data_IF_104349786015
#
_entry.id   IF_104349786015
#
_cell.length_a   1.000
_cell.length_b   1.000
_cell.length_c   1.000
_cell.angle_alpha   90.00
_cell.angle_beta   90.00
_cell.angle_gamma   90.00
#
_symmetry.space_group_name_H-M   'P 1'
#
loop_
_entity.id
_entity.type
_entity.pdbx_description
1 polymer ?
#
# COMPACT_ATOMS: atom_id res chain seq x y z
N UNK A 1 1.48 17.74 -40.42
CA UNK A 1 1.40 17.32 -41.42
C UNK A 1 1.54 15.71 -41.08
N UNK A 2 0.89 14.66 -42.09
CA UNK A 2 0.57 14.46 -43.02
C UNK A 2 -0.48 13.26 -42.78
N UNK A 3 -2.26 13.80 -43.01
CA UNK A 3 -2.77 13.10 -44.38
C UNK A 3 -3.46 12.03 -44.07
N UNK A 4 -5.15 11.45 -43.72
CA UNK A 4 -5.85 10.49 -44.03
C UNK A 4 -5.89 9.42 -44.82
N UNK A 5 -6.13 8.14 -44.27
CA UNK A 5 -6.95 7.69 -45.31
C UNK A 5 -8.20 7.27 -44.65
N UNK A 6 -9.49 8.07 -44.84
CA UNK A 6 -10.97 7.29 -45.36
C UNK A 6 -10.93 6.00 -45.68
N UNK A 7 -11.39 4.67 -45.30
CA UNK A 7 -12.07 3.50 -46.25
C UNK A 7 -12.98 3.24 -45.71
N UNK A 8 -14.41 3.85 -46.56
CA UNK A 8 -15.65 3.25 -46.58
C UNK A 8 -15.36 1.96 -46.72
N UNK A 9 -16.01 0.92 -45.36
CA UNK A 9 -16.68 -0.52 -45.59
C UNK A 9 -18.54 -0.21 -45.99
N UNK A 10 -19.08 -0.16 -47.05
CA UNK A 10 -20.46 -0.22 -47.10
C UNK A 10 -20.54 -1.77 -47.21
N UNK A 11 -21.24 -2.14 -45.80
CA UNK A 11 -22.14 -3.40 -45.69
C UNK A 11 -23.09 -3.07 -45.42
N UNK A 12 -23.79 -3.32 -46.80
CA UNK A 12 -25.37 -3.34 -47.75
C UNK A 12 -25.56 -4.95 -46.80
N UNK A 13 -26.09 -4.99 -45.53
CA UNK A 13 -26.41 -6.00 -45.51
C UNK A 13 -28.04 -5.39 -44.73
N UNK A 14 -29.18 -6.24 -45.96
CA UNK A 14 -30.63 -5.75 -46.21
C UNK A 14 -31.40 -6.00 -44.48
N UNK A 15 -31.41 -5.07 -43.62
CA UNK A 15 -32.36 -5.02 -42.87
C UNK A 15 -33.70 -5.40 -43.38
N UNK A 16 -34.52 -6.24 -43.82
CA UNK A 16 -35.85 -6.50 -43.88
C UNK A 16 -36.51 -5.87 -42.53
N UNK A 17 -36.60 -4.59 -42.09
CA UNK A 17 -37.57 -4.05 -41.37
C UNK A 17 -39.12 -5.04 -41.44
N UNK A 18 -39.35 -5.70 -41.12
CA UNK A 18 -40.67 -6.19 -40.61
C UNK A 18 -41.90 -5.43 -39.56
N UNK A 19 -41.89 -4.64 -40.38
CA UNK A 19 -42.75 -3.36 -38.70
C UNK A 19 -44.24 -4.10 -39.44
N UNK A 20 -44.32 -4.89 -37.91
CA UNK A 20 -45.53 -5.14 -37.37
C UNK A 20 -46.58 -3.67 -36.96
N UNK A 21 -47.15 -3.44 -37.79
CA UNK A 21 -48.06 -2.08 -37.02
C UNK A 21 -49.04 -2.57 -35.89
N UNK A 22 -48.95 -2.31 -35.04
CA UNK A 22 -49.39 -2.70 -34.00
C UNK A 22 -51.04 -1.62 -34.45
N UNK A 23 -52.31 -1.96 -33.80
CA UNK A 23 -53.67 -1.52 -34.60
C UNK A 23 -53.57 -0.34 -33.73
N UNK A 24 -53.74 1.26 -34.15
CA UNK A 24 -54.03 2.01 -33.41
C UNK A 24 -54.98 2.05 -32.28
N UNK A 25 -54.53 2.77 -30.73
CA UNK A 25 -54.61 2.67 -29.82
C UNK A 25 -55.93 4.40 -29.85
N UNK A 26 -56.99 3.73 -29.89
CA UNK A 26 -57.85 4.89 -29.29
C UNK A 26 -57.12 6.05 -28.42
N UNK A 27 -57.16 7.29 -28.56
CA UNK A 27 -56.91 7.88 -27.88
C UNK A 27 -57.54 8.38 -26.72
N UNK A 28 -57.93 7.95 -25.15
CA UNK A 28 -58.11 8.12 -24.44
C UNK A 28 -56.99 9.28 -23.37
N UNK A 29 -57.18 10.61 -23.59
CA UNK A 29 -56.73 11.77 -22.91
C UNK A 29 -56.30 11.73 -21.47
N UNK A 30 -55.43 10.89 -21.15
CA UNK A 30 -55.09 11.24 -19.67
C UNK A 30 -53.58 11.21 -19.85
N UNK A 31 -52.55 12.54 -19.93
CA UNK A 31 -51.28 12.55 -19.88
C UNK A 31 -51.14 12.64 -18.57
N UNK A 32 -50.98 11.88 -17.73
CA UNK A 32 -49.77 11.39 -16.83
C UNK A 32 -48.65 11.35 -17.58
N UNK A 33 -47.32 12.27 -17.42
CA UNK A 33 -45.79 11.90 -18.22
C UNK A 33 -45.89 10.81 -17.22
N UNK A 34 -45.46 9.87 -17.92
CA UNK A 34 -44.63 8.20 -17.43
C UNK A 34 -43.82 8.84 -16.84
N UNK A 35 -43.77 8.35 -15.70
CA UNK A 35 -42.46 8.62 -14.59
C UNK A 35 -41.16 8.36 -15.14
N UNK A 36 -40.38 9.09 -15.04
CA UNK A 36 -38.74 8.46 -15.45
C UNK A 36 -38.57 7.26 -15.58
N UNK A 37 -39.08 7.09 -14.35
CA UNK A 37 -38.84 5.76 -13.60
C UNK A 37 -39.73 4.32 -14.26
N UNK A 38 -40.42 4.57 -14.91
CA UNK A 38 -41.33 3.50 -15.73
C UNK A 38 -40.80 3.23 -16.61
N UNK A 39 -39.54 4.28 -17.29
CA UNK A 39 -39.33 3.74 -18.70
C UNK A 39 -38.21 2.86 -18.11
N UNK A 40 -37.63 3.06 -17.23
CA UNK A 40 -36.88 1.88 -17.07
C UNK A 40 -37.45 0.53 -16.48
N UNK A 41 -38.38 -0.06 -16.11
CA UNK A 41 -39.33 -0.82 -16.56
C UNK A 41 -39.71 -1.27 -17.51
N UNK A 42 -39.96 -0.27 -18.16
CA UNK A 42 -40.64 -0.62 -19.79
C UNK A 42 -38.98 -1.39 -20.63
N UNK A 43 -37.98 -0.41 -20.58
CA UNK A 43 -37.23 -0.86 -21.58
C UNK A 43 -36.32 -2.67 -20.67
N UNK A 44 -36.31 -2.60 -19.37
CA UNK A 44 -36.08 -3.80 -18.78
C UNK A 44 -37.36 -5.20 -19.18
N UNK A 45 -38.64 -4.97 -19.07
CA UNK A 45 -39.38 -5.81 -20.05
C UNK A 45 -39.33 -6.35 -21.57
N UNK A 46 -38.78 -5.07 -22.33
CA UNK A 46 -38.83 -5.54 -23.89
C UNK A 46 -37.65 -5.99 -23.83
N UNK A 47 -36.40 -6.11 -22.43
CA UNK A 47 -35.32 -6.55 -22.74
C UNK A 47 -35.61 -8.05 -22.80
N UNK A 48 -36.37 -8.28 -22.13
CA UNK A 48 -36.90 -9.69 -21.55
C UNK A 48 -37.87 -10.03 -22.56
N UNK A 49 -38.53 -9.85 -22.76
CA UNK A 49 -39.43 -10.58 -23.88
C UNK A 49 -38.95 -10.22 -25.54
N UNK A 50 -38.00 -9.40 -26.00
CA UNK A 50 -37.44 -9.52 -27.22
C UNK A 50 -35.86 -9.59 -27.65
N UNK A 51 -35.14 -9.97 -26.49
CA UNK A 51 -33.52 -10.08 -26.67
C UNK A 51 -33.49 -11.54 -27.19
N UNK A 52 -32.92 -11.55 -27.98
CA UNK A 52 -32.78 -12.87 -29.20
C UNK A 52 -32.12 -14.33 -27.97
N UNK A 53 -31.47 -14.04 -27.03
CA UNK A 53 -30.53 -14.75 -26.39
C UNK A 53 -31.12 -15.26 -24.62
N UNK A 54 -31.92 -14.25 -24.55
CA UNK A 54 -32.58 -14.23 -23.36
C UNK A 54 -31.76 -13.64 -22.28
N UNK A 55 -32.60 -12.98 -21.20
CA UNK A 55 -31.94 -12.37 -20.45
C UNK A 55 -32.41 -12.28 -19.01
N UNK A 56 -31.88 -12.42 -17.80
CA UNK A 56 -32.55 -12.41 -16.85
C UNK A 56 -32.36 -11.47 -15.75
N UNK A 57 -33.43 -10.96 -15.28
CA UNK A 57 -34.45 -10.04 -14.31
C UNK A 57 -33.58 -9.50 -13.69
N UNK A 58 -32.63 -10.70 -12.53
CA UNK A 58 -31.45 -9.60 -11.47
C UNK A 58 -30.34 -9.55 -12.33
N UNK A 59 -30.16 -9.71 -13.53
CA UNK A 59 -28.80 -9.24 -14.13
C UNK A 59 -29.17 -7.82 -14.39
N UNK A 60 -30.57 -7.53 -15.20
CA UNK A 60 -31.15 -6.46 -15.64
C UNK A 60 -31.06 -5.21 -14.70
N UNK A 61 -31.41 -5.77 -13.12
CA UNK A 61 -31.68 -4.87 -11.86
C UNK A 61 -30.17 -4.80 -11.38
N UNK A 62 -29.52 -5.66 -11.48
CA UNK A 62 -27.68 -5.15 -11.60
C UNK A 62 -27.33 -4.38 -12.32
N UNK A 63 -26.89 -4.79 -13.55
CA UNK A 63 -26.68 -3.77 -14.41
C UNK A 63 -27.28 -2.53 -14.11
N UNK A 64 -28.66 -2.43 -14.21
CA UNK A 64 -29.18 -0.89 -14.21
C UNK A 64 -29.16 -0.01 -12.64
N UNK A 65 -28.63 -0.87 -11.43
CA UNK A 65 -28.06 -0.51 -10.30
C UNK A 65 -26.43 0.36 -10.30
N UNK A 66 -25.55 -0.80 -10.69
CA UNK A 66 -24.41 -0.58 -11.21
C UNK A 66 -24.18 0.90 -12.18
N UNK A 67 -25.02 0.49 -13.27
CA UNK A 67 -24.82 1.63 -14.03
C UNK A 67 -25.33 3.18 -13.60
N UNK A 68 -26.50 3.09 -12.68
CA UNK A 68 -26.20 4.41 -11.96
C UNK A 68 -25.56 5.06 -11.15
N UNK A 69 -24.73 3.64 -10.68
CA UNK A 69 -23.68 3.90 -9.36
C UNK A 69 -22.59 4.74 -10.26
N UNK A 70 -22.14 4.37 -11.72
CA UNK A 70 -21.31 4.55 -11.98
C UNK A 70 -21.15 6.04 -13.02
N UNK A 71 -22.43 6.56 -12.95
CA UNK A 71 -22.56 7.82 -13.38
C UNK A 71 -21.99 8.56 -12.47
N UNK A 72 -21.76 8.60 -11.35
CA UNK A 72 -20.87 9.45 -10.23
C UNK A 72 -19.62 9.48 -10.58
N UNK A 73 -19.17 8.91 -11.31
CA UNK A 73 -17.66 8.54 -11.86
C UNK A 73 -16.44 8.48 -11.13
N UNK A 74 -17.03 8.32 -9.86
CA UNK A 74 -16.15 7.85 -8.12
C UNK A 74 -15.92 6.70 -7.93
N UNK A 75 -14.93 6.24 -8.16
CA UNK A 75 -14.40 4.61 -8.26
C UNK A 75 -14.96 4.31 -6.94
N UNK A 76 -14.71 5.05 -5.95
CA UNK A 76 -15.04 4.61 -5.02
C UNK A 76 -16.24 4.10 -4.42
N UNK A 77 -17.63 4.74 -4.96
CA UNK A 77 -18.88 4.35 -4.75
C UNK A 77 -19.53 2.97 -5.38
N UNK A 78 -20.28 1.86 -4.78
CA UNK A 78 -20.48 0.66 -5.53
C UNK A 78 -21.38 0.03 -4.43
N UNK A 79 -22.20 -0.54 -5.80
CA UNK A 79 -23.40 -1.13 -5.07
C UNK A 79 -22.39 -2.91 -4.81
N UNK A 80 -23.03 -3.17 -3.82
CA UNK A 80 -22.27 -4.30 -3.03
C UNK A 80 -22.96 -5.46 -2.97
N UNK A 81 -23.89 -6.56 -3.23
CA UNK A 81 -24.44 -7.73 -2.64
C UNK A 81 -24.06 -8.15 -1.11
N UNK A 82 -24.73 -9.06 -0.82
CA UNK A 82 -25.04 -9.28 0.76
C UNK A 82 -23.21 -10.20 0.96
N UNK A 83 -22.77 -10.80 -0.52
CA UNK A 83 -21.32 -11.60 -0.05
C UNK A 83 -20.42 -10.50 -0.34
N UNK A 84 -20.31 -9.29 -1.33
CA UNK A 84 -19.44 -8.62 -1.59
C UNK A 84 -19.22 -7.78 -0.60
N UNK A 85 -20.25 -6.92 0.11
CA UNK A 85 -20.03 -6.31 1.57
C UNK A 85 -19.73 -7.04 2.65
N UNK A 86 -19.89 -8.77 2.74
CA UNK A 86 -18.85 -9.42 3.66
C UNK A 86 -17.23 -9.70 3.06
N UNK A 87 -17.16 -9.38 2.02
CA UNK A 87 -15.53 -9.77 1.50
C UNK A 87 -15.22 -8.59 1.50
N UNK A 88 -15.58 -7.12 1.38
CA UNK A 88 -15.03 -5.52 1.30
C UNK A 88 -14.85 -5.63 3.06
N UNK A 89 -15.54 -5.87 3.90
CA UNK A 89 -15.69 -5.91 5.29
C UNK A 89 -13.86 -6.69 5.87
N UNK A 90 -14.26 -7.78 5.59
CA UNK A 90 -12.93 -8.69 5.18
C UNK A 90 -11.86 -8.35 5.81
N UNK A 91 -12.33 -7.72 3.80
CA UNK A 91 -10.39 -7.14 3.59
C UNK A 91 -9.77 -5.76 4.45
N UNK A 92 -11.14 -4.86 4.62
CA UNK A 92 -10.72 -3.78 6.12
C UNK A 92 -10.08 -4.54 6.76
N UNK A 93 -11.12 -5.57 7.83
CA UNK A 93 -10.26 -6.18 8.81
C UNK A 93 -9.24 -6.88 8.76
N UNK A 94 -8.46 -7.17 7.54
CA UNK A 94 -7.02 -8.14 7.38
C UNK A 94 -7.65 -9.78 7.54
N UNK A 95 -9.18 -9.75 6.67
CA UNK A 95 -9.51 -11.26 7.24
C UNK A 95 -9.50 -11.78 5.94
N UNK A 96 -8.68 -13.22 5.89
CA UNK A 96 -8.26 -13.98 4.88
C UNK A 96 -8.20 -14.99 4.89
N UNK A 97 -8.67 -16.20 3.92
CA UNK A 97 -8.07 -17.70 3.98
C UNK A 97 -6.55 -18.15 3.06
N UNK A 98 -5.35 -18.27 4.01
CA UNK A 98 -4.59 -18.63 3.16
C UNK A 98 -3.35 -19.08 4.17
N UNK A 99 -2.28 -18.73 3.81
CA UNK A 99 -1.06 -19.31 4.50
C UNK A 99 -0.50 -18.21 5.59
N UNK A 100 -0.40 -16.91 5.13
CA UNK A 100 -0.26 -16.19 6.26
C UNK A 100 0.92 -15.68 5.88
N UNK A 101 1.75 -15.14 4.74
CA UNK A 101 2.64 -14.56 5.01
C UNK A 101 2.50 -13.12 3.73
N UNK A 102 3.59 -12.23 4.01
CA UNK A 102 3.73 -11.21 2.78
C UNK A 102 4.49 -11.22 2.28
N UNK A 103 4.31 -10.83 0.71
CA UNK A 103 5.31 -11.00 -0.48
C UNK A 103 5.97 -10.28 -0.66
N UNK A 104 6.83 -9.98 -1.14
CA UNK A 104 7.47 -9.04 -2.46
C UNK A 104 8.01 -9.35 -3.40
N UNK A 105 7.38 -8.87 -4.48
CA UNK A 105 7.58 -9.30 -6.19
C UNK A 105 8.69 -8.09 -6.73
N UNK A 106 9.44 -8.38 -7.81
CA UNK A 106 10.36 -7.56 -7.98
C UNK A 106 10.29 -8.41 -9.59
N UNK A 107 10.92 -7.45 -10.37
CA UNK A 107 11.27 -7.65 -12.05
C UNK A 107 12.03 -9.08 -12.06
N UNK A 108 12.45 -10.14 -11.31
CA UNK A 108 13.05 -11.05 -11.47
C UNK A 108 11.89 -12.52 -10.86
N UNK A 109 11.55 -12.26 -9.06
CA UNK A 109 11.38 -13.05 -8.52
C UNK A 109 10.04 -12.44 -7.99
N UNK A 110 9.85 -13.35 -7.06
CA UNK A 110 8.69 -13.59 -5.30
C UNK A 110 9.23 -13.81 -4.49
N UNK A 111 9.23 -13.26 -3.49
CA UNK A 111 9.72 -13.86 -2.13
C UNK A 111 9.00 -13.61 -1.02
N UNK A 112 9.38 -13.91 -0.39
CA UNK A 112 8.79 -13.83 1.48
C UNK A 112 9.16 -12.91 2.45
N UNK A 113 8.52 -11.89 1.98
CA UNK A 113 9.14 -10.60 2.91
C UNK A 113 9.32 -10.77 4.31
N UNK A 114 7.74 -11.09 5.04
CA UNK A 114 7.13 -11.47 6.07
C UNK A 114 6.94 -13.00 6.27
N UNK A 115 6.82 -13.78 7.43
CA UNK A 115 6.26 -14.81 7.95
C UNK A 115 5.10 -14.45 8.76
N UNK A 116 4.05 -14.61 8.78
CA UNK A 116 2.65 -13.81 10.26
C UNK A 116 3.03 -14.98 11.48
N UNK A 117 3.51 -14.38 12.46
CA UNK A 117 3.86 -15.01 13.48
C UNK A 117 1.90 -15.95 13.65
N UNK A 118 2.55 -17.23 14.15
CA UNK A 118 1.09 -17.70 14.46
C UNK A 118 0.37 -18.91 13.21
N UNK A 119 1.04 -18.15 12.16
CA UNK A 119 0.29 -18.50 10.93
C UNK A 119 0.69 -19.98 10.33
N UNK A 120 0.00 -20.69 8.84
CA UNK A 120 0.37 -22.15 8.74
C UNK A 120 1.69 -21.80 8.03
N UNK A 121 2.12 -20.93 7.50
CA UNK A 121 3.50 -20.92 6.70
C UNK A 121 4.56 -21.09 7.62
N UNK A 122 4.05 -20.19 9.03
CA UNK A 122 5.64 -20.07 10.20
C UNK A 122 5.53 -21.51 10.49
N UNK A 123 4.07 -22.32 11.02
CA UNK A 123 3.80 -23.61 11.05
C UNK A 123 4.32 -24.80 10.16
N UNK A 124 4.44 -24.37 9.13
CA UNK A 124 5.05 -25.30 8.14
C UNK A 124 6.59 -24.88 8.10
N UNK A 125 7.58 -24.12 8.59
CA UNK A 125 8.30 -23.73 8.38
C UNK A 125 9.09 -23.04 7.30
N UNK A 126 8.07 -22.18 6.72
CA UNK A 126 8.28 -21.19 5.12
C UNK A 126 9.55 -19.60 6.29
N UNK A 127 10.20 -19.22 5.65
CA UNK A 127 11.10 -18.50 6.53
C UNK A 127 10.89 -17.23 5.64
N UNK A 128 11.39 -16.13 6.39
CA UNK A 128 11.78 -14.64 5.43
C UNK A 128 13.17 -14.91 4.52
N UNK A 129 12.92 -13.90 3.55
CA UNK A 129 13.61 -14.74 2.50
C UNK A 129 13.70 -15.85 1.70
N UNK A 130 12.70 -16.64 1.78
CA UNK A 130 12.27 -17.47 0.65
C UNK A 130 12.08 -17.20 -0.70
N UNK A 131 12.75 -17.42 -1.83
CA UNK A 131 12.26 -16.83 -3.03
C UNK A 131 11.01 -18.27 -3.67
N UNK A 132 9.90 -17.98 -3.82
CA UNK A 132 8.60 -18.83 -4.41
C UNK A 132 9.16 -18.80 -6.12
N UNK A 133 9.50 -20.22 -5.97
CA UNK A 133 9.82 -20.79 -7.33
C UNK A 133 8.70 -21.25 -8.20
N UNK A 134 7.74 -22.11 -7.59
CA UNK A 134 6.38 -22.66 -8.20
C UNK A 134 5.70 -22.97 -6.87
N UNK A 135 4.06 -22.48 -7.11
CA UNK A 135 2.96 -22.99 -6.36
C UNK A 135 2.19 -24.18 -7.09
N UNK A 136 2.05 -25.14 -6.49
CA UNK A 136 1.25 -26.36 -6.86
C UNK A 136 1.97 -27.06 -8.10
N UNK A 137 3.31 -26.56 -8.28
CA UNK A 137 3.72 -27.44 -9.45
C UNK A 137 3.73 -25.78 -10.79
N UNK A 138 3.44 -25.65 -10.99
CA UNK A 138 3.19 -24.02 -11.58
C UNK A 138 4.34 -22.87 -11.43
N UNK A 139 5.01 -22.82 -12.53
CA UNK A 139 5.81 -21.77 -12.08
C UNK A 139 5.33 -20.29 -12.15
N UNK A 140 5.93 -19.32 -11.26
CA UNK A 140 5.37 -18.09 -10.61
C UNK A 140 5.25 -16.92 -11.57
N UNK A 141 6.21 -17.24 -12.83
CA UNK A 141 5.58 -16.63 -13.77
C UNK A 141 4.45 -16.98 -14.82
N UNK A 142 4.17 -18.47 -14.44
CA UNK A 142 2.88 -18.69 -15.47
C UNK A 142 1.37 -18.83 -14.70
N UNK A 143 1.69 -18.77 -13.22
CA UNK A 143 0.51 -18.38 -12.32
C UNK A 143 -0.51 -17.00 -12.89
N UNK A 144 -1.93 -17.04 -12.44
CA UNK A 144 -2.53 -15.98 -12.94
C UNK A 144 -3.26 -15.65 -11.02
N UNK A 145 -3.54 -14.77 -11.33
CA UNK A 145 -4.11 -14.19 -9.58
C UNK A 145 -3.53 -14.93 -8.01
N UNK A 146 -4.25 -14.73 -7.35
CA UNK A 146 -3.81 -15.28 -5.75
C UNK A 146 -3.98 -17.00 -5.55
N UNK A 147 -2.42 -17.45 -5.95
CA UNK A 147 -2.51 -18.52 -5.40
C UNK A 147 -2.52 -19.52 -4.39
N UNK A 148 -2.34 -18.03 -3.43
CA UNK A 148 -2.04 -18.73 -1.80
C UNK A 148 -2.84 -18.67 -1.06
N UNK A 149 -3.69 -18.18 -1.37
CA UNK A 149 -5.63 -18.16 -0.88
C UNK A 149 -6.48 -19.41 -1.31
N UNK A 150 -7.60 -19.84 -0.53
CA UNK A 150 -8.48 -20.49 -1.10
C UNK A 150 -8.95 -21.43 -0.32
N UNK A 151 -9.88 -22.22 -0.13
CA UNK A 151 -10.66 -22.68 0.74
C UNK A 151 -10.00 -23.50 1.52
N UNK A 152 -10.14 -22.56 3.30
CA UNK A 152 -10.01 -23.10 4.43
C UNK A 152 -9.88 -25.08 4.06
N UNK A 153 -8.93 -25.35 5.28
CA UNK A 153 -8.36 -26.89 5.07
C UNK A 153 -7.62 -27.60 4.00
N UNK A 154 -7.76 -26.56 2.81
CA UNK A 154 -6.80 -27.21 1.72
C UNK A 154 -5.58 -26.69 1.97
N UNK A 155 -5.22 -27.59 0.82
CA UNK A 155 -3.09 -27.47 0.82
C UNK A 155 -2.63 -26.92 -0.08
N UNK A 156 -1.16 -25.94 -0.08
CA UNK A 156 -0.69 -25.53 -0.93
C UNK A 156 0.65 -25.85 -0.90
N UNK A 157 1.32 -26.54 -2.48
CA UNK A 157 2.78 -26.93 -2.41
C UNK A 157 3.16 -26.05 -2.90
N UNK A 158 4.11 -25.34 -2.34
CA UNK A 158 5.09 -24.09 -2.84
C UNK A 158 7.00 -24.52 -2.51
N UNK A 159 7.32 -24.70 -3.80
CA UNK A 159 8.59 -24.96 -4.02
C UNK A 159 9.62 -23.88 -3.97
N UNK A 160 10.36 -23.29 -2.94
CA UNK A 160 11.14 -22.46 -2.58
C UNK A 160 12.75 -22.70 -2.88
N UNK A 161 12.75 -21.34 -2.92
CA UNK A 161 14.54 -21.42 -2.67
C UNK A 161 14.92 -20.80 -1.09
N UNK A 162 15.91 -21.59 -0.91
CA UNK A 162 16.49 -20.95 0.43
C UNK A 162 18.38 -21.14 0.41
N UNK A 163 18.84 -20.38 0.58
CA UNK A 163 20.41 -20.10 0.55
C UNK A 163 20.71 -21.39 -0.84
N UNK A 164 20.36 -21.27 -1.81
CA UNK A 164 20.41 -22.20 -2.52
C UNK A 164 19.95 -23.55 -2.87
N UNK A 165 19.43 -24.01 -1.89
CA UNK A 165 18.84 -25.28 -2.13
C UNK A 165 17.06 -24.88 -2.56
N UNK A 166 16.67 -26.28 -3.21
CA UNK A 166 15.45 -25.97 -2.88
C UNK A 166 14.66 -26.76 -2.14
N UNK A 167 13.87 -26.13 -1.66
CA UNK A 167 12.67 -26.75 -0.53
C UNK A 167 11.22 -27.06 -1.21
N UNK A 168 10.44 -28.17 -1.21
CA UNK A 168 9.36 -28.66 -1.18
C UNK A 168 8.60 -28.10 0.28
N UNK A 169 7.41 -27.32 0.60
CA UNK A 169 7.12 -27.29 1.59
C UNK A 169 5.41 -27.23 1.42
N UNK A 170 4.75 -28.21 2.08
CA UNK A 170 3.25 -28.14 1.90
C UNK A 170 2.75 -27.58 3.18
N UNK A 171 1.62 -26.78 2.93
CA UNK A 171 0.92 -25.95 4.12
C UNK A 171 -0.06 -25.72 3.84
N UNK A 172 -1.21 -25.96 4.61
CA UNK A 172 -2.39 -26.09 5.18
C UNK A 172 -3.13 -24.92 5.11
N UNK A 173 -3.99 -24.47 4.24
CA UNK A 173 -4.52 -22.49 4.31
C UNK A 173 -5.78 -22.84 5.46
N UNK A 174 -6.21 -21.64 6.10
CA UNK A 174 -6.84 -20.91 7.47
C UNK A 174 -7.17 -20.05 7.12
N UNK A 175 -8.06 -20.15 8.40
CA UNK A 175 -8.67 -18.67 8.18
C UNK A 175 -7.26 -17.73 8.98
N UNK A 176 -7.26 -16.39 8.73
CA UNK A 176 -5.87 -15.73 9.16
C UNK A 176 -6.57 -14.20 9.62
N UNK A 177 -6.16 -13.92 10.84
CA UNK A 177 -6.70 -12.12 11.38
C UNK A 177 -5.02 -12.41 11.97
N UNK A 178 -4.16 -11.40 11.18
CA UNK A 178 -3.13 -11.06 11.94
C UNK A 178 -3.77 -9.95 12.57
N UNK A 179 -2.54 -9.38 13.95
CA UNK A 179 -3.28 -8.11 14.62
C UNK A 179 -2.62 -7.03 13.24
N UNK A 180 -3.12 -5.81 13.45
CA UNK A 180 -2.82 -4.81 12.07
C UNK A 180 -1.75 -4.06 12.97
N UNK A 181 -1.66 -4.11 14.30
CA UNK A 181 -0.28 -2.98 14.72
C UNK A 181 0.74 -3.87 15.33
N UNK A 182 2.04 -4.15 14.83
CA UNK A 182 3.16 -4.31 15.40
C UNK A 182 3.77 -3.61 16.25
N UNK A 183 4.71 -3.83 17.44
CA UNK A 183 6.00 -3.13 18.17
C UNK A 183 6.96 -3.58 18.24
N UNK A 184 7.88 -2.68 18.45
CA UNK A 184 8.98 -3.46 18.47
C UNK A 184 10.30 -2.15 19.33
N UNK A 185 10.96 -2.50 20.25
CA UNK A 185 12.13 -1.22 20.67
C UNK A 185 13.10 -1.44 19.62
N UNK A 186 13.71 -0.65 18.89
CA UNK A 186 15.29 -0.33 18.03
C UNK A 186 16.00 0.00 19.22
N UNK A 187 17.34 -0.77 19.18
CA UNK A 187 18.42 0.18 20.13
C UNK A 187 17.46 0.05 21.71
N UNK A 188 18.41 1.21 22.52
CA UNK A 188 17.72 1.30 23.56
C UNK A 188 16.63 2.33 23.72
N UNK A 189 16.11 2.57 23.07
CA UNK A 189 15.12 3.85 23.51
C UNK A 189 14.14 4.14 21.90
N UNK A 190 13.78 3.24 20.76
CA UNK A 190 13.14 4.15 20.34
C UNK A 190 12.38 3.28 19.59
N UNK A 191 11.13 3.77 19.84
CA UNK A 191 9.60 2.19 19.46
C UNK A 191 9.60 2.96 18.26
N UNK A 192 9.26 1.45 17.54
CA UNK A 192 8.77 1.23 16.35
C UNK A 192 7.63 0.58 16.13
N UNK A 193 6.72 1.31 16.00
CA UNK A 193 4.74 0.81 15.63
C UNK A 193 4.65 0.83 14.44
N UNK A 194 4.11 -0.06 13.52
CA UNK A 194 3.68 -0.13 12.67
C UNK A 194 2.17 -0.47 12.62
N UNK A 195 1.48 -0.05 11.75
CA UNK A 195 -0.36 0.12 11.72
C UNK A 195 0.05 -0.59 10.14
N UNK A 196 -0.57 -1.66 9.73
CA UNK A 196 -0.93 -2.04 7.92
C UNK A 196 -2.47 -2.04 7.73
N UNK A 197 -3.13 -1.71 8.78
CA UNK A 197 -4.81 -1.62 8.91
C UNK A 197 -5.47 -1.02 9.45
N UNK A 198 -6.39 0.24 9.52
CA UNK A 198 -7.03 0.41 10.66
C UNK A 198 -8.54 -0.46 10.53
N UNK A 199 -8.12 -1.32 11.21
CA UNK A 199 -8.89 -2.71 11.19
C UNK A 199 -10.11 -2.24 12.06
N UNK A 200 -10.91 -2.56 12.73
CA UNK A 200 -11.89 -2.35 13.83
C UNK A 200 -11.17 -3.00 15.61
N UNK A 201 -10.23 -2.87 15.46
CA UNK A 201 -9.29 -2.95 17.29
C UNK A 201 -8.23 -2.18 16.73
N UNK A 202 -7.97 -1.85 15.78
CA UNK A 202 -6.74 -0.81 15.45
C UNK A 202 -6.22 -0.23 16.49
N UNK A 203 -7.01 0.64 17.08
CA UNK A 203 -6.38 1.84 18.02
C UNK A 203 -6.53 1.35 19.59
N UNK A 204 -7.51 -0.39 19.84
CA UNK A 204 -6.71 -0.71 20.89
C UNK A 204 -5.45 -1.74 20.89
N UNK A 205 -4.69 -2.16 19.79
CA UNK A 205 -3.94 -2.81 19.27
C UNK A 205 -2.55 -1.69 19.75
N UNK A 206 -2.93 -0.63 18.91
CA UNK A 206 -2.20 0.81 19.30
C UNK A 206 -1.92 1.13 20.18
N UNK A 207 -2.89 1.22 21.46
CA UNK A 207 -2.56 1.63 22.71
C UNK A 207 -1.99 0.49 23.39
N UNK A 208 -2.27 -0.94 23.78
CA UNK A 208 -1.28 -1.74 24.38
C UNK A 208 -0.45 -1.72 23.66
N UNK A 209 0.39 -1.69 22.42
CA UNK A 209 1.54 -1.19 21.80
C UNK A 209 2.21 -0.15 22.15
N UNK A 210 1.24 0.29 22.65
CA UNK A 210 2.76 1.99 22.78
C UNK A 210 2.60 2.05 24.74
N UNK A 211 1.26 1.80 25.39
CA UNK A 211 1.73 1.34 26.42
C UNK A 211 3.09 0.80 27.17
N UNK A 212 3.34 -0.58 25.93
CA UNK A 212 4.05 -1.87 26.61
C UNK A 212 5.24 -0.94 26.01
N UNK A 213 5.49 -0.18 25.24
CA UNK A 213 6.81 0.50 24.80
C UNK A 213 7.39 1.74 25.54
N UNK A 214 5.69 2.77 26.17
CA UNK A 214 6.04 3.24 27.50
C UNK A 214 7.05 2.88 28.58
N UNK A 215 6.00 1.86 28.93
CA UNK A 215 6.74 0.58 30.47
C UNK A 215 8.62 0.24 29.74
N UNK A 216 8.66 0.23 28.34
CA UNK A 216 9.94 -0.35 27.84
C UNK A 216 11.10 0.54 27.71
N UNK A 217 10.47 2.15 28.35
CA UNK A 217 11.20 3.31 28.16
C UNK A 217 11.48 4.02 26.95
N UNK A 218 10.68 4.31 25.76
CA UNK A 218 10.66 4.86 25.16
C UNK A 218 11.05 6.54 24.84
N UNK A 219 12.21 6.94 24.34
CA UNK A 219 12.09 8.24 24.24
C UNK A 219 11.74 9.10 23.15
N UNK A 220 12.01 8.22 21.54
CA UNK A 220 11.43 8.84 20.54
C UNK A 220 10.14 7.43 19.96
N UNK A 221 9.67 7.70 19.00
CA UNK A 221 8.71 6.85 18.04
C UNK A 221 9.08 7.12 16.39
N UNK A 222 9.23 5.68 16.26
CA UNK A 222 8.69 5.53 14.65
C UNK A 222 7.56 5.11 13.94
N UNK A 223 6.40 5.91 13.49
CA UNK A 223 5.40 5.09 13.64
C UNK A 223 5.53 4.86 11.94
N UNK A 224 5.57 3.73 11.58
CA UNK A 224 4.97 3.17 10.00
C UNK A 224 3.96 2.91 9.26
N UNK A 225 3.59 4.02 8.55
CA UNK A 225 2.52 3.85 7.52
C UNK A 225 2.65 3.18 6.50
N UNK A 226 3.53 3.18 5.78
CA UNK A 226 3.86 2.14 4.97
C UNK A 226 3.04 1.60 4.28
N UNK A 227 2.81 1.25 3.01
CA UNK A 227 1.53 -0.40 2.69
C UNK A 227 0.33 -0.03 3.26
N UNK A 228 -0.06 1.30 3.80
CA UNK A 228 -1.43 1.00 4.68
C UNK A 228 -2.41 2.19 3.94
N UNK A 229 -3.39 1.13 3.27
CA UNK A 229 -4.12 1.81 2.58
C UNK A 229 -5.72 2.15 3.12
N UNK A 230 -5.84 2.29 4.48
CA UNK A 230 -6.33 2.89 5.23
C UNK A 230 -7.37 2.08 6.07
N UNK A 231 -8.90 2.44 6.18
CA UNK A 231 -9.74 1.53 6.84
C UNK A 231 -10.30 2.40 7.95
N UNK A 232 -10.80 2.43 8.89
CA UNK A 232 -11.47 2.85 9.66
C UNK A 232 -11.57 4.20 9.88
N UNK A 233 -12.25 5.05 9.64
CA UNK A 233 -11.93 6.35 10.42
C UNK A 233 -11.82 6.96 11.72
N UNK A 234 -12.74 5.94 12.33
CA UNK A 234 -12.81 6.21 14.01
C UNK A 234 -11.63 5.33 14.61
N UNK A 235 -11.06 4.28 13.90
CA UNK A 235 -9.72 3.57 14.45
C UNK A 235 -8.81 5.13 14.55
N UNK A 236 -8.56 5.39 13.39
CA UNK A 236 -7.87 6.56 13.13
C UNK A 236 -7.58 7.55 13.82
N UNK A 237 -8.85 8.26 14.34
CA UNK A 237 -9.48 9.23 15.13
C UNK A 237 -9.22 9.03 16.71
N UNK A 238 -9.07 7.49 16.95
CA UNK A 238 -8.86 7.18 18.39
C UNK A 238 -7.71 7.18 18.46
N UNK A 239 -6.64 6.89 17.65
CA UNK A 239 -5.16 6.67 17.70
C UNK A 239 -4.48 8.12 17.87
N UNK A 240 -5.11 8.71 17.20
CA UNK A 240 -4.41 10.26 17.18
C UNK A 240 -4.96 11.28 18.26
N UNK A 241 -5.90 10.92 19.08
CA UNK A 241 -6.36 11.24 20.55
C UNK A 241 -4.69 10.63 21.75
N UNK A 242 -4.01 9.80 20.70
CA UNK A 242 -2.50 9.05 21.74
C UNK A 242 -1.69 10.23 21.44
N UNK A 243 -2.18 11.44 20.38
CA UNK A 243 -0.67 12.32 20.11
C UNK A 243 -0.75 13.55 20.36
N UNK A 244 -2.43 14.08 20.37
CA UNK A 244 -2.66 15.44 21.17
C UNK A 244 -3.19 15.21 22.07
N UNK A 245 -3.28 16.36 22.42
CA UNK A 245 -4.32 16.41 23.93
C UNK A 245 -5.70 17.21 23.23
N UNK A 246 -5.43 18.41 22.41
CA UNK A 246 -6.46 18.96 21.86
C UNK A 246 -5.84 19.54 20.38
N UNK A 247 -6.96 19.39 19.82
CA UNK A 247 -5.92 19.85 17.88
C UNK A 247 -7.76 19.42 16.90
N UNK A 248 -7.18 19.89 15.92
CA UNK A 248 -8.04 19.70 14.66
C UNK A 248 -7.69 18.56 14.02
N UNK A 249 -7.89 17.64 13.84
CA UNK A 249 -7.69 16.20 13.35
C UNK A 249 -7.90 16.28 11.78
N UNK A 250 -9.30 17.02 11.38
CA UNK A 250 -9.28 16.84 10.00
C UNK A 250 -10.27 17.58 9.71
N UNK A 251 -10.78 18.59 8.43
CA UNK A 251 -11.95 19.02 8.25
C UNK A 251 -12.91 18.22 7.28
N UNK A 252 -14.09 18.01 7.22
CA UNK A 252 -14.71 17.48 6.39
C UNK A 252 -15.83 18.30 5.45
N UNK A 253 -16.03 18.00 4.83
CA UNK A 253 -17.72 18.60 4.13
C UNK A 253 -18.56 17.71 3.25
N UNK A 254 -19.21 17.37 3.43
CA UNK A 254 -20.93 16.84 2.92
C UNK A 254 -21.01 17.82 1.79
N UNK A 255 -22.44 17.01 1.34
CA UNK A 255 -22.63 17.95 0.13
C UNK A 255 -23.39 19.29 0.63
N UNK A 256 -23.16 19.51 1.42
CA UNK A 256 -23.73 20.95 1.72
C UNK A 256 -22.73 21.82 1.27
N UNK A 257 -21.69 21.35 1.26
CA UNK A 257 -20.06 22.28 1.05
C UNK A 257 -19.61 22.96 2.30
N UNK A 258 -20.31 22.73 3.19
CA UNK A 258 -19.87 23.57 4.68
C UNK A 258 -18.94 22.91 5.24
N UNK A 259 -17.91 23.49 5.48
CA UNK A 259 -15.82 22.47 5.76
C UNK A 259 -16.75 22.48 7.94
N UNK A 260 -16.79 21.49 8.04
CA UNK A 260 -16.77 20.79 9.65
C UNK A 260 -15.40 20.48 10.15
N UNK A 261 -14.94 21.29 11.14
CA UNK A 261 -13.49 20.32 12.10
C UNK A 261 -14.12 19.41 12.92
N UNK A 262 -13.42 18.35 12.59
CA UNK A 262 -13.11 16.83 13.13
C UNK A 262 -12.28 17.71 14.59
N UNK A 263 -12.59 17.85 15.66
CA UNK A 263 -11.83 18.48 16.38
C UNK A 263 -11.67 17.01 17.63
N UNK A 264 -10.23 16.92 18.39
CA UNK A 264 -9.64 16.27 19.53
C UNK A 264 -9.85 17.45 20.57
N UNK A 265 -10.51 17.21 21.83
CA UNK A 265 -10.35 17.71 22.85
C UNK A 265 -10.31 17.43 24.14
N UNK A 266 -10.10 15.54 24.28
CA UNK A 266 -9.81 15.41 25.53
C UNK A 266 -8.66 13.86 25.41
N UNK A 267 -7.35 14.41 24.44
CA UNK A 267 -6.52 13.60 24.42
C UNK A 267 -5.41 13.63 25.04
N UNK A 268 -4.46 12.78 24.68
CA UNK A 268 -3.13 12.78 25.45
C UNK A 268 -2.20 13.10 24.76
N UNK A 269 -1.29 13.65 25.61
CA UNK A 269 0.49 13.94 24.52
C UNK A 269 1.29 13.34 24.45
N UNK A 270 1.81 13.01 22.82
CA UNK A 270 2.81 11.62 22.76
C UNK A 270 4.11 11.76 23.56
N UNK A 271 4.06 12.86 23.75
CA UNK A 271 5.73 13.31 24.97
C UNK A 271 6.37 13.31 24.12
N UNK A 272 7.00 12.95 23.38
CA UNK A 272 8.12 12.01 22.60
C UNK A 272 8.77 12.77 21.34
N UNK A 273 9.75 12.81 21.01
CA UNK A 273 9.78 13.23 19.16
C UNK A 273 9.35 11.78 18.27
N UNK A 274 8.13 11.99 17.59
CA UNK A 274 7.63 11.20 16.53
C UNK A 274 8.12 11.45 15.70
N UNK A 275 8.38 10.33 14.43
CA UNK A 275 8.78 10.20 12.94
C UNK A 275 7.84 9.58 12.13
N UNK A 276 6.82 9.94 11.29
CA UNK A 276 5.89 8.96 10.32
C UNK A 276 7.02 8.57 9.38
N UNK A 277 6.26 6.91 8.76
CA UNK A 277 6.96 6.68 7.36
C UNK A 277 6.04 6.58 6.26
N UNK A 278 5.84 7.39 5.19
CA UNK A 278 4.82 7.42 4.32
C UNK A 278 5.39 6.36 2.87
N UNK A 279 4.53 6.06 2.32
CA UNK A 279 4.84 5.46 0.67
C UNK A 279 3.68 6.12 -0.23
N UNK A 280 3.34 5.62 -1.47
CA UNK A 280 2.34 5.69 -2.49
C UNK A 280 1.69 4.97 -2.06
N UNK A 281 1.62 4.36 -1.38
CA UNK A 281 0.18 3.24 -0.71
C UNK A 281 -0.73 3.53 0.68
N UNK A 282 0.03 4.61 1.51
CA UNK A 282 -0.58 5.47 2.30
C UNK A 282 -1.62 6.04 1.69
N UNK A 283 -2.74 5.48 2.15
CA UNK A 283 -4.08 6.26 1.68
C UNK A 283 -5.28 6.23 2.73
N UNK A 284 -6.29 6.81 2.85
CA UNK A 284 -6.96 7.39 3.14
C UNK A 284 -7.17 7.54 4.95
N UNK A 285 -7.61 6.76 5.75
CA UNK A 285 -7.62 6.93 7.34
C UNK A 285 -6.13 7.49 7.30
N UNK A 286 -5.02 6.39 7.00
CA UNK A 286 -3.54 6.61 7.08
C UNK A 286 -2.92 8.16 6.99
N UNK A 287 -3.88 8.99 5.32
CA UNK A 287 -3.46 10.05 5.07
C UNK A 287 -4.20 11.32 5.97
N UNK A 288 -5.37 11.08 6.89
CA UNK A 288 -5.99 11.47 7.70
C UNK A 288 -4.96 11.62 9.11
N UNK A 289 -4.66 10.50 9.48
CA UNK A 289 -3.27 10.75 10.75
C UNK A 289 -2.16 11.25 10.66
N UNK A 290 -1.72 11.13 9.29
CA UNK A 290 -0.14 11.97 8.95
C UNK A 290 -0.48 13.32 8.90
N UNK A 291 -2.15 13.89 7.98
CA UNK A 291 -2.09 14.84 8.24
C UNK A 291 -2.33 16.02 9.23
N UNK A 292 -3.35 15.28 9.96
CA UNK A 292 -3.22 15.36 11.39
C UNK A 292 -2.13 15.58 12.28
N UNK A 293 -0.95 14.72 12.19
CA UNK A 293 0.26 14.72 12.73
C UNK A 293 0.95 15.58 12.12
N UNK A 294 1.40 15.90 11.39
CA UNK A 294 2.01 16.97 10.33
C UNK A 294 1.65 18.09 10.80
N UNK A 295 0.07 18.75 10.85
CA UNK A 295 -0.08 20.02 10.78
C UNK A 295 -0.10 20.53 11.95
N UNK A 296 -0.55 19.58 12.75
CA UNK A 296 -0.33 19.84 14.68
C UNK A 296 0.95 20.15 14.96
N UNK A 297 2.13 19.79 14.02
CA UNK A 297 3.79 19.85 14.51
C UNK A 297 3.80 18.85 15.43
N UNK A 298 3.47 17.46 15.33
CA UNK A 298 3.90 16.66 16.15
C UNK A 298 4.73 15.71 15.84
N UNK A 299 5.00 15.40 14.25
CA UNK A 299 5.82 14.42 13.53
C UNK A 299 6.08 14.96 12.43
N UNK A 300 7.63 14.47 12.26
CA UNK A 300 7.99 14.28 10.69
C UNK A 300 7.75 13.56 10.06
N UNK A 301 7.25 13.71 8.71
CA UNK A 301 6.83 13.13 7.73
C UNK A 301 8.18 12.56 6.71
N UNK A 302 8.74 11.32 6.85
CA UNK A 302 9.95 10.76 6.43
C UNK A 302 9.27 9.92 5.11
N UNK A 303 9.63 10.24 3.73
CA UNK A 303 9.48 9.20 2.80
C UNK A 303 8.90 9.13 1.73
N UNK A 304 8.12 8.80 0.59
CA UNK A 304 6.94 9.15 -0.23
C UNK A 304 5.97 9.85 -0.26
N UNK A 305 5.29 10.14 -1.42
CA UNK A 305 4.00 11.01 -1.23
C UNK A 305 2.90 9.85 -0.72
N UNK A 306 1.85 10.32 -0.39
CA UNK A 306 1.07 9.49 -0.35
C UNK A 306 0.58 9.48 -1.48
N UNK A 307 -0.70 8.55 -1.44
CA UNK A 307 -1.69 7.89 -2.22
C UNK A 307 -2.75 8.88 -2.80
N UNK A 308 -3.36 9.88 -2.16
CA UNK A 308 -4.03 10.98 -2.49
C UNK A 308 -5.78 10.39 -2.12
N UNK A 309 -6.07 9.57 -1.43
CA UNK A 309 -7.58 9.60 -1.18
C UNK A 309 -8.06 10.06 -0.17
N UNK A 310 -8.67 11.47 -0.13
CA UNK A 310 -9.32 12.37 0.34
C UNK A 310 -10.76 12.36 0.48
N UNK A 311 -11.42 11.21 0.44
CA UNK A 311 -12.53 10.75 0.66
C UNK A 311 -13.73 9.65 1.06
N UNK A 312 -14.59 10.03 2.23
CA UNK A 312 -15.11 8.83 3.48
C UNK A 312 -16.43 8.22 2.32
N UNK A 313 -16.34 7.03 2.66
CA UNK A 313 -17.43 6.48 2.20
C UNK A 313 -18.37 5.89 3.46
N UNK A 314 -19.72 5.89 3.08
CA UNK A 314 -20.45 5.08 4.35
C UNK A 314 -20.89 3.93 3.46
N UNK A 315 -21.63 3.00 4.46
CA UNK A 315 -22.32 2.01 4.17
C UNK A 315 -23.33 1.90 4.43
N UNK A 316 -24.74 2.33 3.12
CA UNK A 316 -25.99 1.84 3.68
C UNK A 316 -26.34 0.95 3.26
N UNK A 317 -26.56 0.39 4.38
CA UNK A 317 -27.90 -0.99 4.04
C UNK A 317 -29.00 -0.82 3.12
N UNK A 318 -29.82 -2.08 2.13
CA UNK A 318 -30.64 -1.71 1.51
C UNK A 318 -31.84 -2.61 1.83
N UNK A 319 -32.89 -2.45 2.13
CA UNK A 319 -33.95 -3.18 2.30
C UNK A 319 -34.11 -5.03 1.69
N UNK A 320 -33.03 -5.43 0.59
CA UNK A 320 -32.76 -6.50 0.29
C UNK A 320 -31.57 -7.10 1.14
N UNK A 321 -30.86 -6.67 2.12
CA UNK A 321 -29.84 -7.29 3.07
C UNK A 321 -27.76 -6.75 2.20
N UNK A 322 -28.11 -6.16 0.74
CA UNK A 322 -27.14 -5.01 0.15
C UNK A 322 -26.76 -4.20 0.32
N UNK A 323 -25.80 -3.59 0.01
CA UNK A 323 -25.22 -2.42 0.77
C UNK A 323 -25.10 -1.68 -0.26
N UNK A 324 -24.99 -0.19 -0.06
CA UNK A 324 -24.82 1.09 -1.42
C UNK A 324 -23.55 1.40 -0.21
N UNK A 325 -22.31 1.26 -0.66
CA UNK A 325 -20.65 2.36 -0.86
C UNK A 325 -20.43 2.99 -1.08
N UNK A 326 -21.36 4.14 -0.52
CA UNK A 326 -21.49 5.75 -1.26
C UNK A 326 -20.09 6.66 -0.72
N UNK A 327 -19.23 7.86 -1.69
CA UNK A 327 -18.72 8.69 -0.96
C UNK A 327 -19.82 9.51 -0.83
N UNK A 328 -19.57 10.18 0.87
CA UNK A 328 -20.53 10.85 1.34
C UNK A 328 -20.00 12.62 1.86
N UNK A 329 -18.20 12.08 1.92
CA UNK A 329 -17.77 13.37 2.18
C UNK A 329 -16.57 13.69 1.68
N UNK A 330 -15.71 14.42 1.72
CA UNK A 330 -14.62 14.73 1.55
C UNK A 330 -14.08 15.26 2.94
N UNK A 331 -12.85 15.12 2.49
CA UNK A 331 -11.81 15.64 3.89
C UNK A 331 -10.82 16.34 3.33
N UNK A 332 -10.19 17.27 4.32
CA UNK A 332 -8.72 18.28 4.08
C UNK A 332 -8.41 18.07 5.14
N UNK A 333 -6.64 18.20 5.60
CA UNK A 333 -5.77 18.19 6.39
C UNK A 333 -6.36 19.44 7.58
N UNK A 334 -5.94 19.94 8.96
CA UNK A 334 -5.86 20.74 9.58
C UNK A 334 -5.64 22.37 9.08
N UNK A 335 -4.43 22.22 8.00
CA UNK A 335 -4.44 23.10 7.21
C UNK A 335 -5.16 23.87 5.75
N UNK A 336 -6.38 23.13 6.20
CA UNK A 336 -7.26 22.64 5.03
C UNK A 336 -6.69 22.74 3.86
N UNK A 337 -5.76 21.69 3.11
CA UNK A 337 -4.93 21.34 1.87
C UNK A 337 -6.30 20.61 1.45
N UNK A 338 -6.51 20.35 0.40
CA UNK A 338 -7.18 19.40 -0.59
C UNK A 338 -6.05 18.58 -1.11
N UNK A 339 -5.69 17.37 -0.84
CA UNK A 339 -4.43 16.39 -1.54
C UNK A 339 -5.33 15.38 -2.20
N UNK A 340 -7.06 15.83 -2.73
CA UNK A 340 -7.61 14.17 -3.28
C UNK A 340 -6.63 14.06 -4.83
N UNK A 341 -6.42 13.06 -5.24
CA UNK A 341 -5.60 12.47 -6.67
C UNK A 341 -4.33 13.36 -6.43
N UNK A 342 -3.83 13.68 -5.39
CA UNK A 342 -2.26 14.46 -5.33
C UNK A 342 -1.70 13.70 -4.43
N UNK A 343 -1.87 13.39 -2.70
CA UNK A 343 -1.20 12.77 -1.82
C UNK A 343 -0.90 14.08 -0.94
N UNK A 344 -0.66 13.80 0.13
CA UNK A 344 0.50 14.67 0.82
C UNK A 344 2.28 13.76 0.59
N UNK A 345 2.85 15.15 0.52
CA UNK A 345 4.04 15.33 0.06
C UNK A 345 5.03 15.48 1.81
N UNK A 346 5.85 14.41 1.97
CA UNK A 346 6.57 14.34 2.88
C UNK A 346 7.47 15.85 3.09
N UNK A 347 7.80 15.40 4.82
CA UNK A 347 9.10 17.08 4.84
C UNK A 347 10.46 16.13 4.24
N UNK A 348 10.47 15.22 4.23
CA UNK A 348 11.92 14.23 3.91
C UNK A 348 11.95 13.50 3.00
N UNK A 349 12.09 14.07 1.83
CA UNK A 349 11.63 12.89 0.83
C UNK A 349 13.05 11.93 0.63
N UNK A 350 12.72 10.27 0.74
CA UNK A 350 13.57 9.62 0.79
C UNK A 350 12.69 8.29 -0.13
N UNK A 351 13.55 7.67 -1.04
CA UNK A 351 12.93 6.58 -1.65
C UNK A 351 13.34 5.47 -1.16
N UNK A 352 12.71 4.26 -1.30
CA UNK A 352 13.33 2.82 -1.13
C UNK A 352 12.91 2.55 0.35
N UNK A 353 12.02 1.18 0.85
CA UNK A 353 12.41 1.03 2.49
C UNK A 353 13.62 0.73 3.47
N UNK A 354 14.30 0.40 2.97
CA UNK A 354 15.50 0.45 3.81
C UNK A 354 15.94 1.82 3.98
N UNK A 355 16.37 2.72 2.94
CA UNK A 355 16.59 4.11 3.24
C UNK A 355 15.91 4.78 4.07
N UNK A 356 14.18 4.83 3.66
CA UNK A 356 13.17 5.43 4.50
C UNK A 356 13.22 5.13 5.83
N UNK A 357 13.28 3.94 6.11
CA UNK A 357 13.98 3.76 7.68
C UNK A 357 15.47 3.73 8.35
N UNK A 358 16.01 3.63 7.47
CA UNK A 358 17.45 4.27 8.21
C UNK A 358 17.47 5.83 8.48
N UNK A 359 16.91 6.21 7.67
CA UNK A 359 16.58 8.04 7.72
C UNK A 359 15.79 8.39 8.57
N UNK A 360 14.74 7.61 9.14
CA UNK A 360 13.33 7.74 10.27
C UNK A 360 14.84 7.53 11.40
N UNK A 361 15.14 6.49 12.00
CA UNK A 361 16.09 5.83 12.99
C UNK A 361 17.12 6.79 13.25
N UNK A 362 17.66 7.51 11.91
CA UNK A 362 18.90 9.11 12.57
C UNK A 362 18.17 9.73 13.04
N UNK A 363 16.68 9.94 12.54
CA UNK A 363 15.77 11.46 13.03
C UNK A 363 15.63 11.13 14.35
N UNK A 364 15.03 9.96 14.39
CA UNK A 364 14.65 9.71 15.89
C UNK A 364 15.74 9.18 16.78
N UNK A 365 16.89 9.76 16.82
CA UNK A 365 18.50 9.77 17.52
C UNK A 365 18.90 8.61 17.35
N UNK A 366 18.71 7.70 16.27
CA UNK A 366 19.80 6.78 16.38
C UNK A 366 20.98 7.13 15.41
N UNK A 367 22.20 7.15 16.45
CA UNK A 367 23.93 7.87 15.90
C UNK A 367 24.33 6.73 14.95
N UNK A 368 24.15 5.45 15.83
CA UNK A 368 24.74 4.41 14.79
C UNK A 368 24.07 3.35 14.37
N UNK A 369 24.47 3.12 13.64
CA UNK A 369 23.72 2.39 12.38
C UNK A 369 24.49 1.13 11.36
N UNK A 370 23.68 -0.01 11.75
CA UNK A 370 23.96 -1.26 11.14
C UNK A 370 23.04 -2.09 10.17
N UNK A 371 23.24 -1.43 8.72
CA UNK A 371 22.45 -2.67 8.31
C UNK A 371 22.78 -3.52 7.85
N UNK A 372 22.57 -4.73 7.76
CA UNK A 372 22.22 -6.18 7.38
C UNK A 372 21.58 -6.95 6.50
N UNK A 373 21.95 -7.69 5.84
CA UNK A 373 21.10 -8.38 4.95
C UNK A 373 21.63 -8.83 3.53
N UNK A 374 20.85 -9.31 2.61
CA UNK A 374 21.20 -9.95 0.84
C UNK A 374 20.12 -8.89 0.37
N UNK A 375 19.70 -9.35 -0.62
CA UNK A 375 18.22 -8.70 -1.76
C UNK A 375 17.18 -9.19 -1.65
N UNK A 376 17.16 -10.19 -0.14
CA UNK A 376 15.54 -10.14 0.19
C UNK A 376 15.17 -9.99 1.86
N UNK A 377 16.11 -10.05 2.86
CA UNK A 377 16.10 -9.31 4.11
C UNK A 377 16.95 -7.85 4.43
N UNK A 378 16.29 -7.41 5.42
CA UNK A 378 17.29 -6.33 5.92
C UNK A 378 16.90 -6.35 7.52
N UNK A 379 17.86 -6.22 7.94
CA UNK A 379 17.97 -5.94 9.98
C UNK A 379 18.71 -5.03 10.06
N UNK A 380 18.42 -3.96 10.78
CA UNK A 380 18.99 -2.93 11.31
C UNK A 380 19.49 -3.23 12.73
N UNK A 381 20.21 -2.90 12.92
CA UNK A 381 20.96 -3.03 14.56
C UNK A 381 20.57 -4.56 15.13
N UNK A 382 20.28 -5.39 13.89
CA UNK A 382 20.19 -6.61 14.78
C UNK A 382 18.61 -7.20 14.42
N UNK A 383 17.69 -6.09 14.62
CA UNK A 383 16.05 -5.88 14.14
C UNK A 383 15.70 -6.17 12.97
N UNK A 384 14.93 -7.24 12.60
CA UNK A 384 14.35 -7.05 11.34
C UNK A 384 13.34 -6.51 11.03
N UNK A 385 13.07 -6.31 9.34
CA UNK A 385 12.63 -5.16 9.02
C UNK A 385 11.78 -5.19 7.16
N UNK A 386 11.07 -4.97 7.01
CA UNK A 386 10.48 -5.09 5.28
C UNK A 386 11.73 -4.65 4.53
N UNK A 387 11.79 -5.22 3.47
CA UNK A 387 12.90 -4.29 2.52
C UNK A 387 14.07 -4.76 2.58
N UNK A 388 15.28 -4.70 1.81
CA UNK A 388 16.75 -5.37 1.60
C UNK A 388 18.13 -4.18 1.67
N UNK A 389 18.92 -4.56 1.73
CA UNK A 389 20.14 -3.88 1.71
C UNK A 389 20.75 -3.57 0.28
N UNK A 390 20.34 -4.63 -0.78
CA UNK A 390 20.32 -4.21 -2.29
C UNK A 390 22.10 -4.75 -2.22
N UNK A 391 22.64 -5.84 -2.69
CA UNK A 391 23.57 -6.43 -3.13
C UNK A 391 23.87 -7.01 -4.07
N UNK A 392 24.62 -6.33 -4.73
CA UNK A 392 25.76 -7.02 -5.79
C UNK A 392 26.87 -7.32 -5.95
N UNK A 393 27.08 -8.73 -6.71
CA UNK A 393 28.70 -8.88 -6.45
C UNK A 393 28.75 -9.33 -8.06
N UNK A 394 29.97 -8.82 -8.41
CA UNK A 394 30.49 -8.56 -10.02
C UNK A 394 31.81 -8.77 -9.96
N UNK A 395 32.61 -10.21 -10.11
CA UNK A 395 34.08 -10.48 -10.24
C UNK A 395 34.29 -10.40 -8.45
N UNK A 396 35.40 -9.50 -7.79
CA UNK A 396 35.82 -9.33 -6.97
C UNK A 396 35.19 -8.21 -6.17
N UNK A 397 34.56 -7.34 -6.91
CA UNK A 397 33.76 -6.01 -6.47
C UNK A 397 32.64 -6.52 -6.01
N UNK A 398 32.08 -5.84 -4.96
CA UNK A 398 30.68 -5.79 -3.90
C UNK A 398 29.88 -4.54 -3.84
N UNK A 399 29.04 -4.56 -4.43
CA UNK A 399 27.98 -3.41 -4.58
C UNK A 399 26.86 -3.38 -3.23
N UNK A 400 26.56 -2.19 -2.91
CA UNK A 400 25.48 -2.08 -2.13
C UNK A 400 24.06 -1.06 -2.94
N UNK A 401 22.83 -0.69 -2.39
CA UNK A 401 22.01 -0.16 -2.54
C UNK A 401 22.58 1.49 -2.81
N UNK A 402 22.46 2.35 -3.57
CA UNK A 402 22.99 3.86 -3.90
C UNK A 402 21.56 4.56 -2.13
N UNK A 403 20.57 4.17 -2.48
CA UNK A 403 20.05 4.84 -1.83
C UNK A 403 20.11 4.28 -0.24
N UNK A 404 20.43 3.03 0.57
CA UNK A 404 20.76 2.46 1.63
C UNK A 404 22.09 3.27 1.87
N UNK A 405 23.21 3.07 0.77
CA UNK A 405 24.31 3.94 1.19
C UNK A 405 24.28 5.80 1.63
N UNK A 406 23.23 6.23 0.64
CA UNK A 406 22.87 7.66 1.13
C UNK A 406 22.51 7.72 2.57
N UNK A 407 21.30 6.97 2.67
CA UNK A 407 20.82 6.97 3.89
C UNK A 407 21.81 6.60 5.04
N UNK A 408 22.47 5.49 5.08
CA UNK A 408 23.44 5.67 5.97
C UNK A 408 24.56 6.20 6.44
N UNK A 409 24.56 7.51 5.32
CA UNK A 409 25.69 8.70 5.94
C UNK A 409 24.58 9.96 5.68
N UNK A 410 23.40 9.96 5.71
CA UNK A 410 22.89 11.25 5.45
C UNK A 410 22.96 11.92 4.59
N UNK A 411 23.23 11.86 3.10
CA UNK A 411 23.80 12.49 2.07
C UNK A 411 22.20 11.98 1.05
N UNK A 412 22.29 13.19 0.53
CA UNK A 412 21.27 13.43 -1.10
C UNK A 412 21.42 12.78 -1.93
N UNK A 413 21.08 11.73 -2.72
CA UNK A 413 21.43 10.93 -4.13
C UNK A 413 20.67 11.50 -5.53
N UNK A 414 21.26 11.71 -6.43
CA UNK A 414 21.26 12.04 -7.39
C UNK A 414 22.11 11.60 -8.48
N UNK A 415 21.31 11.86 -9.93
CA UNK A 415 22.24 10.61 -11.06
C UNK A 415 22.28 12.15 -11.68
N UNK A 416 23.66 12.08 -12.29
CA UNK A 416 24.35 12.76 -13.71
C UNK A 416 24.60 12.13 -14.74
N UNK A 417 23.01 12.19 -15.27
CA UNK A 417 23.12 11.54 -16.64
C UNK A 417 23.98 11.87 -17.93
N UNK A 418 24.17 12.97 -17.82
CA UNK A 418 25.87 13.65 -18.83
C UNK A 418 26.85 12.87 -18.54
N UNK A 419 27.28 12.60 -16.88
CA UNK A 419 28.39 12.11 -16.87
C UNK A 419 28.40 10.73 -16.16
N UNK A 420 27.23 9.55 -16.28
CA UNK A 420 26.76 8.78 -16.30
C UNK A 420 27.22 8.54 -14.52
N UNK A 421 27.16 9.05 -13.69
CA UNK A 421 27.73 8.81 -12.13
C UNK A 421 26.67 9.44 -11.17
N UNK A 422 26.76 8.43 -10.34
CA UNK A 422 25.96 8.50 -9.09
C UNK A 422 26.32 9.90 -8.26
N UNK A 423 25.73 11.02 -7.69
CA UNK A 423 26.13 11.70 -6.80
C UNK A 423 25.68 11.96 -5.17
N UNK A 424 26.56 11.76 -3.90
CA UNK A 424 26.49 11.77 -2.90
C UNK A 424 26.79 13.51 -2.38
N UNK A 425 25.49 13.73 -2.30
CA UNK A 425 25.96 15.67 -1.42
C UNK A 425 25.47 15.34 0.19
N UNK A 426 26.72 15.27 1.13
CA UNK A 426 26.72 15.31 2.58
C UNK A 426 25.90 16.43 2.60
N UNK A 427 25.51 17.00 4.01
CA UNK A 427 24.66 17.41 4.78
C UNK A 427 25.90 18.98 4.60
N UNK A 428 27.12 19.00 4.70
CA UNK A 428 28.11 19.94 4.55
C UNK A 428 28.35 20.26 3.18
N UNK A 429 27.67 19.95 1.83
CA UNK A 429 27.85 20.46 0.78
C UNK A 429 28.68 19.34 -0.42
N UNK A 430 29.76 18.86 0.68
CA UNK A 430 30.35 18.03 0.08
C UNK A 430 29.88 16.76 -0.35
N UNK A 431 30.12 17.22 -2.44
CA UNK A 431 29.56 15.96 -3.51
C UNK A 431 30.59 14.87 -3.57
N UNK A 432 30.26 13.50 -3.44
CA UNK A 432 30.77 12.57 -3.59
C UNK A 432 30.26 12.02 -5.06
N UNK A 433 31.03 11.95 -5.97
CA UNK A 433 30.88 11.12 -7.60
C UNK A 433 31.29 9.63 -7.85
N UNK A 434 30.30 8.63 -8.02
CA UNK A 434 30.79 7.50 -8.59
C UNK A 434 30.73 7.11 -9.79
N UNK A 435 31.01 6.73 -10.59
CA UNK A 435 31.18 6.71 -11.92
C UNK A 435 30.85 5.30 -12.42
N UNK A 436 30.43 4.99 -13.46
CA UNK A 436 29.73 3.31 -14.74
C UNK A 436 31.35 3.23 -14.99
N UNK A 437 32.00 4.67 -15.67
CA UNK A 437 33.13 3.94 -16.41
C UNK A 437 34.56 3.25 -15.53
N UNK A 438 34.44 3.92 -14.39
CA UNK A 438 35.76 3.19 -13.37
C UNK A 438 34.64 1.98 -12.28
N UNK A 439 33.51 1.66 -12.68
CA UNK A 439 32.86 0.50 -12.42
C UNK A 439 32.72 0.67 -10.32
N UNK A 440 32.53 2.17 -10.65
CA UNK A 440 32.52 2.62 -8.83
C UNK A 440 30.88 2.30 -8.89
N UNK A 441 30.07 2.94 -9.46
CA UNK A 441 28.80 2.68 -9.46
C UNK A 441 28.27 1.39 -10.69
N UNK A 442 27.04 0.77 -10.58
CA UNK A 442 26.04 0.02 -11.54
C UNK A 442 24.95 0.30 -11.82
N UNK A 443 24.17 0.39 -12.61
CA UNK A 443 23.02 0.31 -12.62
C UNK A 443 22.53 -1.25 -12.91
N UNK A 444 21.38 -1.65 -12.36
CA UNK A 444 20.81 -3.05 -12.42
C UNK A 444 19.51 -3.13 -12.01
N UNK A 445 18.28 -3.42 -12.87
CA UNK A 445 16.99 -3.45 -12.42
C UNK A 445 16.38 -2.18 -12.35
N UNK A 446 16.96 -1.40 -12.95
CA UNK A 446 16.07 -0.02 -12.62
C UNK A 446 17.01 0.79 -11.49
N UNK A 447 17.87 0.40 -11.05
CA UNK A 447 18.11 0.79 -9.28
C UNK A 447 20.20 0.69 -9.53
N UNK A 448 20.36 2.36 -8.60
CA UNK A 448 21.95 2.27 -8.74
C UNK A 448 22.32 1.80 -7.95
N UNK A 449 23.57 1.03 -7.81
CA UNK A 449 24.64 0.58 -6.58
C UNK A 449 25.80 1.13 -6.99
N UNK A 450 26.51 1.54 -5.45
CA UNK A 450 28.24 2.10 -5.06
C UNK A 450 29.25 1.19 -4.95
N UNK A 451 29.90 0.53 -5.20
CA UNK A 451 31.19 -0.20 -5.21
C UNK A 451 31.80 -0.12 -3.66
N UNK A 452 31.64 -0.95 -2.52
CA UNK A 452 31.97 -0.26 -1.23
C UNK A 452 33.35 -0.10 -1.23
N UNK A 453 33.76 -0.52 -1.53
CA UNK A 453 35.73 -0.08 -1.64
C UNK A 453 35.70 1.25 -1.95
N UNK A 454 35.11 1.57 -2.86
CA UNK A 454 35.09 2.90 -4.04
C UNK A 454 34.15 3.82 -2.52
N UNK A 455 33.16 3.18 -2.31
CA UNK A 455 32.29 4.10 -0.61
C UNK A 455 33.20 4.24 -0.15
N UNK A 456 34.16 3.11 0.56
CA UNK A 456 35.06 3.74 2.67
C UNK A 456 36.10 4.83 2.04
N UNK A 457 36.26 4.92 1.10
CA UNK A 457 37.56 5.98 0.62
C UNK A 457 37.20 6.84 0.81
N UNK A 458 35.35 7.19 0.55
CA UNK A 458 35.07 8.69 0.59
C UNK A 458 34.54 9.20 1.64
N UNK A 459 33.99 8.02 2.63
CA UNK A 459 33.53 7.68 3.70
C UNK A 459 33.85 7.16 4.92
N UNK A 460 35.05 7.54 5.61
CA UNK A 460 36.18 6.34 6.29
C UNK A 460 35.49 6.21 7.66
N UNK A 461 34.46 6.43 8.15
CA UNK A 461 34.04 5.90 8.84
C UNK A 461 33.06 5.01 8.66
N UNK A 462 32.44 4.81 7.66
CA UNK A 462 32.32 4.04 6.73
C UNK A 462 32.36 2.39 6.74
N UNK A 463 31.86 1.45 7.69
CA UNK A 463 32.39 0.01 7.37
C UNK A 463 31.57 -1.40 7.05
N UNK A 464 32.13 -1.83 6.44
CA UNK A 464 31.89 -2.79 5.52
C UNK A 464 32.21 -4.38 5.48
N UNK A 465 31.48 -4.99 5.85
CA UNK A 465 31.84 -6.38 5.50
C UNK A 465 30.91 -7.81 4.92
N UNK A 466 31.29 -8.67 4.12
CA UNK A 466 30.44 -9.85 3.31
C UNK A 466 31.00 -10.80 3.98
N UNK A 467 29.75 -11.83 4.72
CA UNK A 467 29.67 -13.07 4.89
C UNK A 467 29.75 -14.34 3.72
N UNK A 468 30.62 -14.48 3.21
CA UNK A 468 30.15 -15.53 1.99
C UNK A 468 29.30 -17.40 2.36
N UNK A 469 28.95 -17.41 3.42
CA UNK A 469 28.46 -18.73 3.63
C UNK A 469 26.72 -18.29 3.82
N UNK A 470 26.86 -17.37 4.50
CA UNK A 470 25.32 -16.77 4.71
C UNK A 470 24.95 -15.86 3.49
N UNK A 471 25.92 -15.58 2.60
CA UNK A 471 25.49 -14.58 1.52
C UNK A 471 24.69 -13.18 2.12
N UNK A 472 25.32 -12.66 3.18
CA UNK A 472 24.74 -11.56 3.99
C UNK A 472 25.87 -10.13 3.77
N UNK A 473 25.40 -8.95 3.21
CA UNK A 473 26.08 -7.51 3.50
C UNK A 473 25.98 -7.20 4.78
N UNK A 474 26.98 -6.86 5.80
CA UNK A 474 26.54 -5.80 6.64
C UNK A 474 27.29 -4.55 6.72
N UNK A 475 26.60 -3.13 6.56
CA UNK A 475 26.94 -2.04 6.30
C UNK A 475 26.99 -1.25 7.51
N UNK A 476 27.81 -0.54 7.90
CA UNK A 476 27.72 0.19 9.45
C UNK A 476 28.26 1.63 9.07
N UNK A 477 27.67 2.52 9.96
CA UNK A 477 28.12 4.08 10.17
C UNK A 477 28.40 3.97 11.71
N UNK A 478 29.12 5.02 12.00
CA UNK A 478 29.06 5.45 13.76
C UNK A 478 28.63 6.88 14.02
#
# INVERSE_FOLDING_TARGET
MKSTKIVSAVLSGALALSVWLAPPASAETASSEASKTDIIFEVMQYLQQYNVEGVDQDTLIRGAIDGMVDTLDDPYSQYLDSQEAEDFTSAVDLEFVGIGVKLMETAKELYIEEVIAGSPAEQAGLKRGDVILKINGVRIADTEGDELSGQPGSKVTLLVLRSGAQKSIVVTRKAITPASVSSKMVGNNIAYISISGFTQDADEQFSAALDKMRAAGMKSMVLDLRDNTGGYMDSAYNIATKFMQSGIMMYTSDQSGALTPVTITDGSKIGVPVVVLTDEYTASASEALTGALRDNHIATIVGTRTFGKARIQGLLSLSNGDTLKLTIEKYLTPNKEDFNHVGLSPDIQVQGKAAQLITALQIAGMTQITASGDNHILDVNGTPFAGNVGLVKQGNKTYASAKVLAALVQADLTWDAKNKKVLLTAGNGTVSGYTLAAKDALIQDDETYIELNAFKKKFPAFTWSYNASTHQLKLSVK
#
